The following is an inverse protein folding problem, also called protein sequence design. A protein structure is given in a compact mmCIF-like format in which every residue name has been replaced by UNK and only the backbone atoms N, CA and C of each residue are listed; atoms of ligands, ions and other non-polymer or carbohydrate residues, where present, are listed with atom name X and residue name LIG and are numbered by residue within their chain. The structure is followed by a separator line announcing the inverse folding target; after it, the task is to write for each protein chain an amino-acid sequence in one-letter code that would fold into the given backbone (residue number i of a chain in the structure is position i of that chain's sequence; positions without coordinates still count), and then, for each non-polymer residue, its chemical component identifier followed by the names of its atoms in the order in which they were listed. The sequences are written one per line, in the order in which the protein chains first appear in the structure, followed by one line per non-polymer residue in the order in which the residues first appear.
data_IF_665501549221
#
_entry.id   IF_665501549221
#
_cell.length_a   1.000
_cell.length_b   1.000
_cell.length_c   1.000
_cell.angle_alpha   90.00
_cell.angle_beta   90.00
_cell.angle_gamma   90.00
#
_symmetry.space_group_name_H-M   'P 1'
#
loop_
_entity.id
_entity.type
_entity.pdbx_description
1 polymer ?
2 polymer ?
3 non-polymer ?
4 non-polymer ?
#
# COMPACT_ATOMS: atom_id res chain seq x y z
N UNK A 8 4.92 -26.55 -38.85
CA UNK A 8 4.00 -25.68 -39.60
C UNK A 8 3.43 -24.59 -38.72
N UNK A 9 4.27 -24.06 -37.83
CA UNK A 9 3.85 -23.14 -36.79
C UNK A 9 3.25 -21.88 -37.37
N UNK A 10 2.22 -21.36 -36.74
CA UNK A 10 1.63 -20.12 -37.21
C UNK A 10 1.40 -19.15 -36.09
N UNK A 11 1.68 -17.87 -36.30
CA UNK A 11 1.51 -16.89 -35.26
C UNK A 11 0.07 -16.79 -34.88
N UNK A 12 -0.20 -16.61 -33.59
CA UNK A 12 -1.56 -16.49 -33.08
C UNK A 12 -1.99 -15.08 -32.77
N UNK A 13 -3.29 -14.86 -32.83
CA UNK A 13 -3.90 -13.61 -32.43
C UNK A 13 -3.94 -13.41 -30.94
N UNK A 14 -4.28 -14.47 -30.23
CA UNK A 14 -4.45 -14.42 -28.80
C UNK A 14 -4.42 -15.84 -28.34
N UNK A 15 -4.14 -16.07 -27.07
CA UNK A 15 -4.17 -17.39 -26.50
C UNK A 15 -4.89 -17.30 -25.18
N UNK A 16 -5.55 -18.37 -24.77
CA UNK A 16 -6.26 -18.33 -23.52
C UNK A 16 -5.49 -19.18 -22.56
N UNK A 17 -5.08 -18.67 -21.41
CA UNK A 17 -4.36 -19.56 -20.52
C UNK A 17 -5.24 -20.10 -19.41
N UNK A 18 -5.51 -21.39 -19.52
CA UNK A 18 -6.47 -22.08 -18.70
C UNK A 18 -6.18 -22.06 -17.21
N UNK A 19 -4.94 -22.31 -16.81
CA UNK A 19 -4.76 -22.49 -15.35
C UNK A 19 -5.02 -21.20 -14.66
N UNK A 20 -4.52 -20.15 -15.27
CA UNK A 20 -4.96 -18.80 -15.03
C UNK A 20 -6.38 -18.60 -15.50
N UNK A 21 -6.73 -19.26 -16.58
CA UNK A 21 -8.00 -19.03 -17.23
C UNK A 21 -8.17 -17.61 -17.68
N UNK A 22 -7.11 -17.07 -18.28
CA UNK A 22 -7.18 -15.80 -19.02
C UNK A 22 -6.50 -15.83 -20.40
N UNK A 23 -6.93 -14.93 -21.28
CA UNK A 23 -6.46 -14.91 -22.65
C UNK A 23 -5.52 -13.74 -22.82
N UNK A 24 -4.47 -13.89 -23.62
CA UNK A 24 -3.49 -12.83 -23.72
C UNK A 24 -3.22 -12.52 -25.15
N UNK A 25 -2.70 -11.35 -25.42
CA UNK A 25 -2.49 -10.86 -26.76
C UNK A 25 -1.07 -10.33 -26.87
N UNK A 26 -0.50 -10.36 -28.09
CA UNK A 26 0.82 -9.75 -28.28
C UNK A 26 0.83 -8.28 -27.89
N UNK A 27 1.75 -7.90 -27.01
CA UNK A 27 1.80 -6.54 -26.50
C UNK A 27 1.38 -6.47 -25.04
N UNK A 28 0.66 -7.50 -24.60
CA UNK A 28 0.25 -7.59 -23.20
C UNK A 28 1.45 -7.84 -22.30
N UNK A 29 1.38 -7.33 -21.07
CA UNK A 29 2.43 -7.56 -20.10
C UNK A 29 2.02 -8.70 -19.16
N UNK A 30 2.92 -9.65 -18.95
CA UNK A 30 2.61 -10.81 -18.14
C UNK A 30 3.67 -11.09 -17.08
N UNK A 31 3.26 -11.79 -16.04
CA UNK A 31 4.18 -12.30 -15.04
C UNK A 31 4.40 -13.78 -15.31
N UNK A 32 5.62 -14.26 -15.10
CA UNK A 32 5.91 -15.68 -15.29
C UNK A 32 6.58 -16.27 -14.05
N UNK A 33 6.25 -17.52 -13.78
CA UNK A 33 6.83 -18.22 -12.63
C UNK A 33 8.32 -18.42 -12.78
N UNK A 34 9.11 -17.84 -11.86
CA UNK A 34 10.57 -17.92 -11.90
C UNK A 34 11.10 -19.31 -11.58
N UNK A 35 12.30 -19.60 -12.07
CA UNK A 35 12.99 -20.84 -11.75
C UNK A 35 13.14 -21.01 -10.25
N UNK A 36 13.43 -19.90 -9.57
CA UNK A 36 13.57 -19.87 -8.12
C UNK A 36 12.25 -19.40 -7.51
N UNK A 37 11.56 -20.31 -6.79
CA UNK A 37 10.21 -20.05 -6.29
C UNK A 37 10.16 -19.05 -5.14
N UNK A 38 11.31 -18.71 -4.56
CA UNK A 38 11.36 -17.77 -3.46
C UNK A 38 11.57 -16.34 -3.96
N UNK A 39 11.47 -16.17 -5.28
CA UNK A 39 11.75 -14.88 -5.91
C UNK A 39 10.51 -14.33 -6.60
N UNK A 40 10.43 -13.00 -6.75
CA UNK A 40 9.27 -12.37 -7.38
C UNK A 40 9.09 -12.82 -8.83
N UNK A 41 7.87 -12.72 -9.34
CA UNK A 41 7.55 -13.19 -10.69
C UNK A 41 8.28 -12.42 -11.78
N UNK A 42 8.78 -13.12 -12.79
CA UNK A 42 9.39 -12.45 -13.93
C UNK A 42 8.37 -11.54 -14.60
N UNK A 43 8.78 -10.36 -15.02
CA UNK A 43 7.87 -9.49 -15.76
C UNK A 43 8.32 -9.44 -17.21
N UNK A 44 7.37 -9.61 -18.13
CA UNK A 44 7.72 -9.66 -19.55
C UNK A 44 6.64 -9.06 -20.44
N UNK A 45 7.02 -8.73 -21.68
CA UNK A 45 6.07 -8.22 -22.65
C UNK A 45 5.92 -9.21 -23.80
N UNK A 46 4.70 -9.54 -24.16
CA UNK A 46 4.47 -10.52 -25.21
C UNK A 46 4.65 -9.93 -26.60
N UNK A 47 5.75 -10.31 -27.26
CA UNK A 47 6.01 -9.89 -28.62
C UNK A 47 5.16 -10.70 -29.59
N UNK A 48 5.27 -12.03 -29.55
CA UNK A 48 4.61 -12.94 -30.48
C UNK A 48 4.15 -14.26 -29.85
N UNK A 49 3.02 -14.78 -30.33
CA UNK A 49 2.50 -16.08 -29.89
C UNK A 49 2.42 -17.03 -31.11
N UNK A 50 3.00 -18.22 -30.94
CA UNK A 50 3.20 -19.16 -32.04
C UNK A 50 2.73 -20.54 -31.63
N UNK A 51 2.24 -21.31 -32.59
CA UNK A 51 1.68 -22.62 -32.30
C UNK A 51 2.22 -23.70 -33.22
N UNK A 52 2.09 -24.92 -32.74
CA UNK A 52 2.47 -26.10 -33.48
C UNK A 52 1.30 -26.43 -34.39
N UNK A 53 1.17 -25.70 -35.49
CA UNK A 53 0.09 -25.96 -36.43
C UNK A 53 -1.19 -25.88 -35.66
N UNK A 54 -2.00 -26.91 -35.76
CA UNK A 54 -3.02 -27.20 -34.77
C UNK A 54 -2.41 -28.32 -33.93
N UNK A 55 -1.97 -28.04 -32.71
CA UNK A 55 -1.33 -29.06 -31.88
C UNK A 55 -1.48 -28.74 -30.40
N UNK A 56 -0.99 -29.60 -29.50
CA UNK A 56 -1.18 -29.22 -28.09
C UNK A 56 -0.30 -28.06 -27.61
N UNK A 57 0.96 -28.02 -28.02
CA UNK A 57 1.90 -27.07 -27.47
C UNK A 57 1.82 -25.62 -27.97
N UNK A 58 1.98 -24.65 -27.07
CA UNK A 58 2.05 -23.24 -27.42
C UNK A 58 3.23 -22.57 -26.75
N UNK A 59 3.93 -21.71 -27.49
CA UNK A 59 5.10 -21.04 -26.98
C UNK A 59 4.98 -19.55 -27.20
N UNK A 60 5.46 -18.76 -26.26
CA UNK A 60 5.29 -17.34 -26.29
C UNK A 60 6.65 -16.74 -26.33
N UNK A 61 6.84 -15.74 -27.16
CA UNK A 61 8.11 -15.11 -27.26
C UNK A 61 7.95 -13.78 -26.64
N UNK A 62 8.83 -13.44 -25.74
CA UNK A 62 8.73 -12.27 -24.88
C UNK A 62 9.97 -11.39 -24.91
N UNK A 63 9.76 -10.13 -24.56
CA UNK A 63 10.83 -9.18 -24.32
C UNK A 63 10.83 -8.87 -22.83
N UNK A 64 11.94 -9.20 -22.16
CA UNK A 64 11.98 -9.13 -20.69
C UNK A 64 11.95 -7.72 -20.13
N UNK A 65 11.16 -7.57 -19.07
CA UNK A 65 11.32 -6.45 -18.15
C UNK A 65 12.20 -6.89 -16.99
N UNK A 66 13.29 -6.18 -16.77
CA UNK A 66 14.19 -6.49 -15.67
C UNK A 66 13.78 -5.78 -14.38
N UNK A 67 13.66 -6.53 -13.30
CA UNK A 67 13.42 -5.95 -11.98
C UNK A 67 14.73 -5.31 -11.52
N UNK A 68 14.65 -4.23 -10.71
CA UNK A 68 15.85 -3.51 -10.28
C UNK A 68 16.92 -4.38 -9.62
N UNK A 69 16.51 -5.38 -8.83
CA UNK A 69 17.47 -6.26 -8.18
C UNK A 69 17.83 -7.43 -9.10
N UNK A 70 17.22 -7.47 -10.27
CA UNK A 70 17.48 -8.51 -11.25
C UNK A 70 18.55 -8.07 -12.24
N UNK A 71 18.95 -6.80 -12.14
CA UNK A 71 19.91 -6.23 -13.09
C UNK A 71 21.31 -6.18 -12.51
N UNK A 72 22.29 -5.89 -13.37
CA UNK A 72 23.69 -5.85 -12.99
C UNK A 72 23.95 -4.82 -11.90
N UNK A 73 23.39 -3.62 -12.08
CA UNK A 73 23.59 -2.55 -11.13
C UNK A 73 23.00 -2.84 -9.77
N UNK A 74 21.94 -3.64 -9.73
CA UNK A 74 21.25 -3.95 -8.50
C UNK A 74 20.30 -2.83 -8.13
N UNK A 75 19.39 -3.11 -7.20
CA UNK A 75 18.42 -2.11 -6.77
C UNK A 75 19.11 -0.94 -6.07
N UNK A 76 18.64 0.27 -6.36
CA UNK A 76 19.15 1.47 -5.70
C UNK A 76 18.02 2.20 -4.98
N UNK A 77 18.37 3.11 -4.08
CA UNK A 77 17.39 3.73 -3.19
C UNK A 77 16.31 4.51 -3.92
N UNK A 78 16.60 4.93 -5.15
CA UNK A 78 15.66 5.74 -5.91
C UNK A 78 14.83 4.88 -6.87
N UNK A 79 14.99 3.57 -6.78
CA UNK A 79 14.20 2.65 -7.61
C UNK A 79 12.89 2.29 -6.91
N UNK A 80 11.78 2.51 -7.60
CA UNK A 80 10.47 2.20 -7.06
C UNK A 80 10.30 0.72 -6.78
N UNK A 81 9.41 0.41 -5.85
CA UNK A 81 9.12 -0.98 -5.49
C UNK A 81 8.53 -1.72 -6.69
N UNK A 82 7.73 -1.00 -7.47
CA UNK A 82 7.06 -1.58 -8.62
C UNK A 82 7.69 -1.11 -9.93
N UNK A 83 8.96 -0.76 -9.88
CA UNK A 83 9.67 -0.27 -11.07
C UNK A 83 10.23 -1.44 -11.87
N UNK A 84 10.22 -1.30 -13.19
CA UNK A 84 10.81 -2.30 -14.08
C UNK A 84 11.51 -1.62 -15.26
N UNK A 85 12.53 -2.29 -15.81
CA UNK A 85 13.29 -1.76 -16.92
C UNK A 85 12.93 -2.50 -18.21
N UNK A 86 12.73 -1.75 -19.30
CA UNK A 86 12.50 -2.36 -20.60
C UNK A 86 13.84 -2.66 -21.25
N UNK A 87 14.08 -3.93 -21.59
CA UNK A 87 15.40 -4.33 -22.04
C UNK A 87 15.47 -4.83 -23.47
N UNK A 88 16.66 -5.25 -23.85
CA UNK A 88 16.90 -5.75 -25.18
C UNK A 88 16.88 -7.24 -25.20
N UNK A 89 16.52 -7.83 -24.06
CA UNK A 89 16.63 -9.24 -23.85
C UNK A 89 15.35 -9.89 -24.18
N UNK A 90 15.39 -10.79 -25.13
CA UNK A 90 14.24 -11.51 -25.57
C UNK A 90 14.66 -12.92 -25.46
N UNK A 91 13.77 -13.76 -25.02
CA UNK A 91 13.85 -15.19 -25.29
C UNK A 91 12.50 -15.85 -25.22
N UNK A 92 12.46 -17.15 -25.48
CA UNK A 92 11.22 -17.85 -25.67
C UNK A 92 10.84 -18.79 -24.59
N UNK A 93 9.62 -18.64 -24.10
CA UNK A 93 9.10 -19.39 -23.00
C UNK A 93 7.77 -19.93 -23.43
N UNK A 94 7.38 -21.05 -22.84
CA UNK A 94 6.12 -21.67 -23.07
C UNK A 94 5.03 -20.90 -22.41
N UNK A 95 3.82 -21.03 -22.91
CA UNK A 95 2.70 -20.31 -22.35
C UNK A 95 2.33 -20.66 -20.93
N UNK A 96 2.42 -21.90 -20.52
CA UNK A 96 1.89 -22.21 -19.20
C UNK A 96 2.69 -21.54 -18.05
N UNK A 97 3.71 -20.73 -18.39
CA UNK A 97 4.48 -20.01 -17.37
C UNK A 97 3.66 -18.88 -16.79
N UNK A 98 2.86 -18.30 -17.67
CA UNK A 98 2.12 -17.09 -17.38
C UNK A 98 1.29 -17.29 -16.12
N UNK A 99 1.74 -16.61 -15.07
CA UNK A 99 1.13 -16.60 -13.75
C UNK A 99 -0.10 -15.73 -13.71
N UNK A 100 -0.15 -14.79 -14.66
CA UNK A 100 -1.18 -13.78 -14.69
C UNK A 100 -0.71 -12.58 -15.48
N UNK A 101 -1.55 -11.55 -15.54
CA UNK A 101 -1.25 -10.36 -16.31
C UNK A 101 -0.94 -9.17 -15.42
N UNK A 102 -0.31 -8.16 -16.01
CA UNK A 102 0.01 -6.94 -15.29
C UNK A 102 -0.04 -5.76 -16.25
N UNK A 103 -0.11 -4.56 -15.69
CA UNK A 103 0.06 -3.35 -16.48
C UNK A 103 1.38 -2.70 -16.12
N UNK A 104 2.19 -2.40 -17.13
CA UNK A 104 3.39 -1.62 -16.92
C UNK A 104 3.12 -0.21 -17.40
N UNK A 105 3.05 0.73 -16.45
CA UNK A 105 2.64 2.09 -16.76
C UNK A 105 3.81 2.98 -17.11
N UNK A 106 3.54 4.07 -17.81
CA UNK A 106 4.51 5.13 -17.95
C UNK A 106 4.63 5.79 -16.59
N UNK A 107 5.72 6.53 -16.37
CA UNK A 107 5.98 7.17 -15.09
C UNK A 107 4.81 8.06 -14.64
N UNK A 108 4.44 8.99 -15.52
CA UNK A 108 3.34 9.92 -15.28
C UNK A 108 2.05 9.22 -14.87
N UNK A 109 1.60 8.28 -15.70
CA UNK A 109 0.35 7.58 -15.49
C UNK A 109 0.38 6.72 -14.23
N UNK A 110 1.55 6.28 -13.80
CA UNK A 110 1.65 5.61 -12.52
C UNK A 110 1.32 6.55 -11.43
N UNK A 111 1.80 7.77 -11.56
CA UNK A 111 1.62 8.76 -10.53
C UNK A 111 0.18 9.07 -10.41
N UNK A 112 -0.51 9.06 -11.53
CA UNK A 112 -1.93 9.31 -11.61
C UNK A 112 -2.81 8.31 -10.91
N UNK A 113 -2.35 7.08 -10.80
CA UNK A 113 -3.21 6.03 -10.33
C UNK A 113 -3.71 6.41 -8.98
N UNK A 114 -4.99 6.19 -8.73
CA UNK A 114 -5.52 6.40 -7.42
C UNK A 114 -4.90 5.43 -6.47
N UNK A 115 -4.82 4.18 -6.90
CA UNK A 115 -4.34 3.14 -6.03
C UNK A 115 -3.58 2.18 -6.85
N UNK A 116 -2.61 1.55 -6.23
CA UNK A 116 -1.69 0.77 -6.95
C UNK A 116 -1.87 -0.68 -6.64
N UNK A 117 -2.21 -1.44 -7.66
CA UNK A 117 -2.54 -2.81 -7.49
C UNK A 117 -1.32 -3.64 -7.38
N UNK A 118 -1.47 -4.81 -6.84
CA UNK A 118 -0.36 -5.72 -6.70
C UNK A 118 0.22 -5.93 -8.08
N UNK A 119 -0.61 -5.76 -9.09
CA UNK A 119 -0.24 -6.04 -10.45
C UNK A 119 0.07 -4.80 -11.25
N UNK A 120 0.28 -3.67 -10.60
CA UNK A 120 0.56 -2.44 -11.32
C UNK A 120 2.02 -2.05 -11.20
N UNK A 121 2.72 -1.94 -12.33
CA UNK A 121 4.12 -1.58 -12.39
C UNK A 121 4.31 -0.26 -13.14
N UNK A 122 5.56 0.18 -13.24
CA UNK A 122 5.88 1.34 -14.08
C UNK A 122 7.29 1.26 -14.63
N UNK A 123 7.54 2.01 -15.70
CA UNK A 123 8.84 1.98 -16.37
C UNK A 123 9.30 3.38 -16.77
N UNK A 124 10.57 3.68 -16.49
CA UNK A 124 11.14 4.97 -16.86
C UNK A 124 12.51 4.80 -17.51
N UNK A 125 13.04 3.58 -17.46
CA UNK A 125 14.34 3.29 -18.06
C UNK A 125 14.26 2.24 -19.15
N UNK A 126 15.13 2.37 -20.14
CA UNK A 126 15.44 1.25 -21.01
C UNK A 126 16.73 0.64 -20.49
N UNK A 127 16.88 -0.68 -20.64
CA UNK A 127 18.00 -1.38 -20.04
C UNK A 127 18.76 -2.21 -21.06
N UNK A 128 20.09 -2.23 -20.92
CA UNK A 128 20.92 -3.08 -21.77
C UNK A 128 21.44 -4.26 -20.96
N UNK A 129 20.82 -5.42 -21.16
CA UNK A 129 21.11 -6.62 -20.38
C UNK A 129 22.58 -7.02 -20.43
N UNK A 130 23.24 -6.72 -21.54
CA UNK A 130 24.63 -7.11 -21.75
C UNK A 130 25.59 -6.19 -21.00
N UNK A 131 25.41 -4.88 -21.18
CA UNK A 131 26.34 -3.89 -20.65
C UNK A 131 25.89 -3.33 -19.30
N UNK A 132 24.58 -3.18 -19.14
CA UNK A 132 24.03 -2.61 -17.92
C UNK A 132 23.84 -1.11 -18.06
N UNK A 133 23.94 -0.61 -19.28
CA UNK A 133 23.81 0.82 -19.55
C UNK A 133 22.35 1.21 -19.68
N UNK A 134 22.01 2.39 -19.18
CA UNK A 134 20.64 2.86 -19.15
C UNK A 134 20.34 3.94 -20.18
N UNK A 135 19.11 3.95 -20.68
CA UNK A 135 18.58 5.07 -21.44
C UNK A 135 17.25 5.49 -20.84
N UNK A 136 17.17 6.75 -20.36
CA UNK A 136 18.21 7.78 -20.47
C UNK A 136 19.37 7.62 -19.50
N UNK A 137 20.47 8.26 -19.83
CA UNK A 137 21.67 8.25 -19.04
C UNK A 137 21.52 8.90 -17.71
N UNK A 138 20.79 10.02 -17.67
CA UNK A 138 20.66 10.83 -16.48
C UNK A 138 19.26 11.34 -16.32
N UNK A 139 18.87 11.64 -15.10
CA UNK A 139 17.53 12.11 -14.83
C UNK A 139 17.48 13.20 -13.81
N UNK A 140 16.36 13.87 -13.74
CA UNK A 140 16.19 14.99 -12.80
C UNK A 140 16.31 14.52 -11.35
N UNK A 141 16.96 15.34 -10.53
CA UNK A 141 17.19 14.99 -9.13
C UNK A 141 16.57 16.02 -8.18
N UNK A 142 16.37 15.64 -6.91
CA UNK A 142 15.67 16.47 -5.95
C UNK A 142 16.23 16.38 -4.53
N UNK A 143 15.79 17.29 -3.67
CA UNK A 143 16.12 17.30 -2.24
C UNK A 143 17.61 17.47 -1.98
N UNK A 144 17.99 17.35 -0.71
CA UNK A 144 19.39 17.50 -0.31
C UNK A 144 20.23 16.30 -0.72
N UNK A 145 19.58 15.17 -0.93
CA UNK A 145 20.26 13.98 -1.38
C UNK A 145 20.66 14.14 -2.83
N UNK A 146 19.94 15.01 -3.54
CA UNK A 146 20.07 15.15 -4.98
C UNK A 146 19.88 13.79 -5.65
N UNK A 147 18.84 13.10 -5.21
CA UNK A 147 18.43 11.82 -5.77
C UNK A 147 17.24 12.02 -6.69
N UNK A 148 17.05 11.11 -7.67
CA UNK A 148 15.86 11.19 -8.52
C UNK A 148 14.58 10.90 -7.73
N UNK A 149 13.44 11.08 -8.39
CA UNK A 149 12.16 10.84 -7.74
C UNK A 149 11.92 9.34 -7.52
N UNK A 150 11.61 8.99 -6.28
CA UNK A 150 11.12 7.66 -5.96
C UNK A 150 9.66 7.81 -5.56
N UNK A 151 8.75 7.33 -6.42
CA UNK A 151 7.31 7.51 -6.21
C UNK A 151 6.79 6.86 -4.93
N UNK A 152 7.56 5.95 -4.35
CA UNK A 152 7.18 5.33 -3.10
C UNK A 152 7.44 6.25 -1.91
N UNK A 153 8.26 7.27 -2.15
CA UNK A 153 8.65 8.20 -1.09
C UNK A 153 7.74 9.44 -1.06
N UNK A 154 7.31 9.80 0.15
CA UNK A 154 6.55 11.03 0.35
C UNK A 154 7.49 12.22 0.34
N UNK A 155 7.12 13.27 -0.40
CA UNK A 155 7.94 14.47 -0.48
C UNK A 155 7.09 15.73 -0.39
N UNK A 156 7.70 16.81 0.08
CA UNK A 156 6.97 18.08 0.18
C UNK A 156 7.74 19.17 -0.56
N UNK A 157 7.04 20.21 -0.98
CA UNK A 157 7.65 21.24 -1.82
C UNK A 157 7.94 22.53 -1.05
N UNK A 158 9.19 22.96 -1.09
CA UNK A 158 9.58 24.32 -0.70
C UNK A 158 9.50 25.26 -1.91
N UNK A 159 8.45 26.09 -1.97
CA UNK A 159 8.20 26.93 -3.15
C UNK A 159 9.28 27.98 -3.24
N UNK A 160 9.91 28.22 -2.09
CA UNK A 160 11.13 29.01 -2.07
C UNK A 160 12.05 28.51 -3.17
N UNK A 161 12.51 27.27 -3.02
CA UNK A 161 13.39 26.64 -4.00
C UNK A 161 12.66 25.91 -5.13
N UNK A 162 11.38 25.62 -4.91
CA UNK A 162 10.57 24.78 -5.81
C UNK A 162 11.08 23.33 -5.89
N UNK A 163 12.14 23.04 -5.15
CA UNK A 163 12.68 21.68 -5.08
C UNK A 163 11.81 20.86 -4.12
N UNK A 164 11.81 19.55 -4.31
CA UNK A 164 11.04 18.66 -3.44
C UNK A 164 11.97 17.97 -2.46
N UNK A 165 11.50 17.83 -1.22
CA UNK A 165 12.33 17.28 -0.16
C UNK A 165 11.68 16.09 0.51
N UNK A 166 12.47 15.06 0.77
CA UNK A 166 12.08 14.00 1.67
C UNK A 166 12.13 14.57 3.07
N UNK A 167 11.05 14.42 3.84
CA UNK A 167 10.97 14.95 5.21
C UNK A 167 12.12 14.46 6.08
N UNK A 168 12.48 13.19 5.92
CA UNK A 168 13.54 12.59 6.71
C UNK A 168 14.88 13.30 6.51
N UNK A 169 15.06 13.86 5.32
CA UNK A 169 16.31 14.52 4.97
C UNK A 169 16.28 15.99 5.39
N UNK A 170 15.16 16.43 5.93
CA UNK A 170 14.99 17.84 6.32
C UNK A 170 14.37 18.02 7.71
N UNK A 171 15.00 17.43 8.72
CA UNK A 171 14.65 17.67 10.12
C UNK A 171 13.28 17.12 10.54
N UNK A 172 12.59 16.42 9.65
CA UNK A 172 11.14 16.30 9.83
C UNK A 172 10.55 14.90 9.82
N UNK A 173 9.47 14.73 10.58
CA UNK A 173 8.63 13.55 10.51
C UNK A 173 7.71 13.62 9.29
N UNK A 174 7.20 12.48 8.86
CA UNK A 174 6.30 12.43 7.70
C UNK A 174 4.98 13.12 8.02
N UNK A 175 4.41 12.76 9.16
CA UNK A 175 3.14 13.32 9.59
C UNK A 175 3.20 14.84 9.68
N UNK A 176 4.35 15.37 10.06
CA UNK A 176 4.47 16.82 10.17
C UNK A 176 4.47 17.43 8.78
N UNK A 177 5.18 16.79 7.86
CA UNK A 177 5.27 17.27 6.50
C UNK A 177 3.91 17.33 5.85
N UNK A 178 3.10 16.30 6.08
CA UNK A 178 1.76 16.25 5.49
C UNK A 178 0.88 17.43 5.95
N UNK A 179 1.19 17.95 7.12
CA UNK A 179 0.48 19.08 7.70
C UNK A 179 0.60 20.34 6.89
N UNK A 180 1.82 20.62 6.45
CA UNK A 180 2.20 21.92 5.90
C UNK A 180 1.47 22.33 4.64
N UNK A 181 1.21 23.64 4.52
CA UNK A 181 0.82 24.28 3.28
C UNK A 181 1.84 25.36 2.96
N UNK A 182 2.80 25.51 3.87
CA UNK A 182 3.67 26.66 3.93
C UNK A 182 5.12 26.25 4.21
N UNK A 183 5.82 25.77 3.20
CA UNK A 183 7.14 25.23 3.44
C UNK A 183 8.28 26.04 2.80
N UNK A 184 9.36 26.18 3.56
CA UNK A 184 10.58 26.79 3.06
C UNK A 184 11.78 26.00 3.58
N UNK A 185 12.66 25.57 2.67
CA UNK A 185 13.87 24.87 3.08
C UNK A 185 14.79 25.81 3.86
N UNK A 186 15.94 25.30 4.30
CA UNK A 186 16.85 26.10 5.13
C UNK A 186 17.65 27.13 4.35
N UNK A 187 17.53 27.12 3.02
CA UNK A 187 18.22 28.06 2.15
C UNK A 187 17.22 29.15 1.72
N UNK A 188 16.15 29.30 2.50
CA UNK A 188 15.18 30.35 2.23
C UNK A 188 14.78 31.07 3.51
N UNK B 2 -0.39 -26.77 -15.74
CA UNK B 2 0.17 -26.44 -14.43
C UNK B 2 1.28 -25.47 -14.66
N UNK B 3 1.41 -24.46 -13.81
CA UNK B 3 2.31 -23.37 -14.15
C UNK B 3 3.67 -23.98 -14.27
N UNK B 4 4.27 -23.79 -15.43
CA UNK B 4 5.55 -24.33 -15.72
C UNK B 4 6.38 -23.29 -15.09
N UNK B 5 7.66 -23.54 -14.90
CA UNK B 5 8.53 -22.54 -14.37
C UNK B 5 9.28 -21.95 -15.52
N UNK B 6 9.55 -20.67 -15.44
CA UNK B 6 10.25 -20.00 -16.50
C UNK B 6 11.75 -20.18 -16.39
N UNK B 7 12.40 -20.50 -17.48
CA UNK B 7 13.83 -20.58 -17.49
C UNK B 7 14.22 -19.50 -18.43
N UNK B 9 17.28 -17.22 -20.26
CA UNK B 9 18.59 -17.42 -20.86
C UNK B 9 19.60 -16.50 -20.21
N UNK B 10 20.76 -16.41 -20.84
CA UNK B 10 21.79 -15.48 -20.43
C UNK B 10 21.83 -14.32 -21.39
N UNK B 11 22.05 -13.10 -20.87
CA UNK B 11 22.13 -11.89 -21.68
C UNK B 11 23.16 -12.02 -22.80
N UNK B 12 22.79 -11.62 -24.01
CA UNK B 12 23.67 -11.65 -25.18
C UNK B 12 24.17 -13.06 -25.47
N UNK B 13 23.24 -13.97 -25.69
CA UNK B 13 23.58 -15.33 -26.13
C UNK B 13 22.64 -15.72 -27.27
N UNK B 14 23.01 -16.75 -28.04
CA UNK B 14 22.22 -17.15 -29.19
C UNK B 14 21.95 -18.63 -29.30
N UNK B 15 20.96 -18.98 -30.10
CA UNK B 15 20.64 -20.36 -30.39
C UNK B 15 21.31 -20.82 -31.66
N UNK B 16 22.17 -21.83 -31.55
CA UNK B 16 22.98 -22.31 -32.66
C UNK B 16 22.14 -22.90 -33.79
N UNK B 17 21.02 -23.53 -33.44
CA UNK B 17 20.17 -24.21 -34.41
C UNK B 17 19.69 -23.30 -35.55
N UNK C 9 -27.74 28.98 22.38
CA UNK C 9 -27.04 27.76 22.77
C UNK C 9 -27.80 26.56 22.23
N UNK C 10 -27.55 26.21 20.97
CA UNK C 10 -28.37 25.18 20.32
C UNK C 10 -27.53 24.13 19.64
N UNK C 11 -28.19 23.14 19.03
CA UNK C 11 -27.53 22.09 18.27
C UNK C 11 -27.53 22.45 16.79
N UNK C 12 -26.43 22.18 16.11
CA UNK C 12 -26.37 22.34 14.67
C UNK C 12 -26.48 20.98 13.99
N UNK C 13 -27.48 20.80 13.13
CA UNK C 13 -27.68 19.55 12.41
C UNK C 13 -26.53 19.30 11.44
N UNK C 14 -25.83 20.37 11.10
CA UNK C 14 -24.69 20.30 10.22
C UNK C 14 -23.77 21.47 10.50
N UNK C 15 -22.50 21.30 10.18
CA UNK C 15 -21.61 22.42 10.14
C UNK C 15 -20.63 22.14 9.06
N UNK C 16 -20.01 23.19 8.56
CA UNK C 16 -19.02 23.04 7.53
C UNK C 16 -17.80 23.73 8.03
N UNK C 17 -16.68 23.03 8.07
CA UNK C 17 -15.48 23.68 8.50
C UNK C 17 -14.96 24.34 7.25
N UNK C 18 -14.89 25.66 7.35
CA UNK C 18 -14.42 26.52 6.28
C UNK C 18 -12.91 26.37 6.11
N UNK C 19 -12.17 26.19 7.20
CA UNK C 19 -10.72 26.01 7.13
C UNK C 19 -10.33 24.84 6.22
N UNK C 20 -11.27 23.93 5.99
CA UNK C 20 -11.06 22.76 5.16
C UNK C 20 -12.19 22.59 4.15
N UNK C 21 -13.01 23.62 4.00
CA UNK C 21 -14.12 23.58 3.07
C UNK C 21 -14.72 22.21 2.82
N UNK C 22 -14.96 21.47 3.88
CA UNK C 22 -15.92 20.39 3.84
C UNK C 22 -16.76 20.30 5.11
N UNK C 23 -17.88 19.60 5.00
CA UNK C 23 -18.94 19.65 6.00
C UNK C 23 -19.05 18.42 6.83
N UNK C 24 -19.15 18.57 8.13
CA UNK C 24 -19.22 17.45 9.00
C UNK C 24 -20.52 17.55 9.76
N UNK C 25 -21.05 16.45 10.23
CA UNK C 25 -22.32 16.36 10.93
C UNK C 25 -22.24 15.21 11.93
N UNK C 26 -23.13 15.19 12.94
CA UNK C 26 -23.11 14.12 13.94
C UNK C 26 -23.11 12.72 13.34
N UNK C 27 -22.18 11.87 13.78
CA UNK C 27 -22.03 10.54 13.24
C UNK C 27 -20.78 10.43 12.39
N UNK C 28 -20.31 11.57 11.89
CA UNK C 28 -19.10 11.60 11.08
C UNK C 28 -17.86 11.27 11.91
N UNK C 29 -16.89 10.63 11.26
CA UNK C 29 -15.59 10.44 11.86
C UNK C 29 -14.63 11.48 11.29
N UNK C 30 -13.83 12.09 12.16
CA UNK C 30 -12.93 13.15 11.73
C UNK C 30 -11.52 12.98 12.28
N UNK C 31 -10.56 13.60 11.61
CA UNK C 31 -9.20 13.70 12.12
C UNK C 31 -8.99 15.09 12.70
N UNK C 32 -8.16 15.17 13.74
CA UNK C 32 -7.86 16.44 14.37
C UNK C 32 -6.35 16.59 14.56
N UNK C 33 -5.87 17.81 14.34
CA UNK C 33 -4.46 18.11 14.56
C UNK C 33 -4.10 17.86 16.01
N UNK C 34 -3.12 16.99 16.25
CA UNK C 34 -2.69 16.70 17.62
C UNK C 34 -1.94 17.88 18.24
N UNK C 35 -1.78 17.88 19.55
CA UNK C 35 -1.02 18.92 20.23
C UNK C 35 0.45 18.81 19.85
N UNK C 36 0.89 17.58 19.61
CA UNK C 36 2.26 17.32 19.22
C UNK C 36 2.34 17.16 17.71
N UNK C 37 3.11 18.02 17.04
CA UNK C 37 3.16 17.91 15.59
C UNK C 37 3.74 16.60 15.05
N UNK C 38 4.68 15.97 15.75
CA UNK C 38 5.27 14.73 15.25
C UNK C 38 4.27 13.56 15.27
N UNK C 39 3.17 13.74 16.00
CA UNK C 39 2.19 12.68 16.19
C UNK C 39 1.18 12.53 15.04
N UNK C 40 0.69 11.31 14.81
CA UNK C 40 -0.43 11.09 13.89
C UNK C 40 -1.70 11.76 14.40
N UNK C 41 -2.59 12.13 13.49
CA UNK C 41 -3.81 12.86 13.84
C UNK C 41 -4.71 12.08 14.80
N UNK C 42 -5.45 12.81 15.63
CA UNK C 42 -6.43 12.17 16.50
C UNK C 42 -7.67 11.78 15.71
N UNK C 43 -8.14 10.54 15.90
CA UNK C 43 -9.37 10.12 15.25
C UNK C 43 -10.52 10.24 16.25
N UNK C 44 -11.63 10.87 15.83
CA UNK C 44 -12.76 11.07 16.73
C UNK C 44 -14.09 10.92 16.03
N UNK C 45 -15.14 10.64 16.81
CA UNK C 45 -16.50 10.59 16.27
C UNK C 45 -17.31 11.76 16.78
N UNK C 46 -17.93 12.50 15.86
CA UNK C 46 -18.74 13.64 16.24
C UNK C 46 -20.05 13.21 16.88
N UNK C 47 -20.24 13.61 18.13
CA UNK C 47 -21.50 13.37 18.80
C UNK C 47 -22.50 14.47 18.42
N UNK C 48 -22.13 15.72 18.69
CA UNK C 48 -22.95 16.87 18.31
C UNK C 48 -22.10 18.12 18.02
N UNK C 49 -22.73 19.12 17.40
CA UNK C 49 -22.09 20.40 17.11
C UNK C 49 -22.86 21.52 17.82
N UNK C 50 -22.14 22.46 18.44
CA UNK C 50 -22.77 23.45 19.30
C UNK C 50 -22.80 24.86 18.69
N UNK C 51 -23.83 25.63 19.04
CA UNK C 51 -24.23 26.83 18.31
C UNK C 51 -23.84 28.18 18.92
N UNK C 52 -22.56 28.39 19.21
CA UNK C 52 -22.11 29.68 19.76
C UNK C 52 -20.60 29.79 19.85
N UNK C 55 -23.84 33.03 17.32
CA UNK C 55 -22.90 31.99 16.97
C UNK C 55 -21.63 32.52 16.31
N UNK C 56 -20.71 33.05 17.13
CA UNK C 56 -19.46 33.60 16.61
C UNK C 56 -18.41 32.52 16.27
N UNK C 57 -18.20 31.57 17.19
CA UNK C 57 -17.15 30.56 17.06
C UNK C 57 -17.74 29.18 17.34
N UNK C 58 -17.28 28.12 16.67
CA UNK C 58 -17.94 26.83 16.88
C UNK C 58 -17.09 25.78 17.61
N UNK C 59 -17.71 25.16 18.62
CA UNK C 59 -17.13 24.00 19.29
C UNK C 59 -17.88 22.72 18.89
N UNK C 60 -17.19 21.58 18.99
CA UNK C 60 -17.73 20.28 18.63
C UNK C 60 -17.48 19.28 19.75
N UNK C 61 -18.48 18.47 20.06
CA UNK C 61 -18.34 17.43 21.08
C UNK C 61 -17.97 16.10 20.44
N UNK C 62 -16.86 15.50 20.88
CA UNK C 62 -16.39 14.28 20.24
C UNK C 62 -16.21 13.10 21.18
N UNK C 63 -16.23 11.90 20.59
CA UNK C 63 -15.91 10.66 21.28
C UNK C 63 -14.64 10.08 20.68
N UNK C 64 -13.59 9.99 21.49
CA UNK C 64 -12.28 9.64 20.97
C UNK C 64 -12.15 8.19 20.52
N UNK C 65 -11.65 8.03 19.30
CA UNK C 65 -11.07 6.77 18.86
C UNK C 65 -9.60 6.80 19.26
N UNK C 66 -9.08 5.69 19.76
CA UNK C 66 -7.69 5.60 20.19
C UNK C 66 -6.84 4.79 19.23
N UNK C 67 -5.76 5.38 18.75
CA UNK C 67 -4.75 4.59 18.06
C UNK C 67 -4.14 3.62 19.06
N UNK C 68 -3.67 2.45 18.60
CA UNK C 68 -3.05 1.48 19.51
C UNK C 68 -1.90 2.12 20.29
N UNK C 69 -1.15 2.97 19.60
CA UNK C 69 -0.05 3.73 20.20
C UNK C 69 -0.55 4.57 21.39
N UNK C 70 -1.80 5.01 21.30
CA UNK C 70 -2.39 5.88 22.30
C UNK C 70 -3.08 5.09 23.42
N UNK C 71 -3.19 3.79 23.24
CA UNK C 71 -3.78 2.93 24.25
C UNK C 71 -2.82 2.73 25.42
N UNK C 72 -3.34 2.24 26.54
CA UNK C 72 -2.52 1.95 27.71
C UNK C 72 -1.60 0.77 27.42
N UNK C 73 -2.13 -0.22 26.71
CA UNK C 73 -1.36 -1.37 26.32
C UNK C 73 -0.28 -1.00 25.31
N UNK C 74 -0.53 0.05 24.53
CA UNK C 74 0.35 0.41 23.44
C UNK C 74 0.08 -0.51 22.27
N UNK C 75 0.75 -0.28 21.15
CA UNK C 75 0.55 -1.13 19.98
C UNK C 75 1.07 -2.54 20.22
N UNK C 76 0.31 -3.52 19.78
CA UNK C 76 0.76 -4.92 19.80
C UNK C 76 0.92 -5.41 18.36
N UNK C 77 1.60 -6.55 18.20
CA UNK C 77 1.99 -7.03 16.87
C UNK C 77 0.81 -7.39 15.97
N UNK C 78 -0.36 -7.63 16.58
CA UNK C 78 -1.53 -8.02 15.82
C UNK C 78 -2.43 -6.82 15.52
N UNK C 79 -2.00 -5.64 15.94
CA UNK C 79 -2.78 -4.43 15.70
C UNK C 79 -2.53 -3.88 14.30
N UNK C 80 -3.62 -3.70 13.56
CA UNK C 80 -3.54 -3.11 12.23
C UNK C 80 -3.02 -1.69 12.29
N UNK C 81 -2.40 -1.24 11.21
CA UNK C 81 -1.88 0.11 11.15
C UNK C 81 -3.00 1.13 11.07
N UNK C 82 -4.15 0.69 10.55
CA UNK C 82 -5.30 1.56 10.42
C UNK C 82 -6.35 1.25 11.48
N UNK C 83 -5.92 0.63 12.57
CA UNK C 83 -6.85 0.24 13.63
C UNK C 83 -7.03 1.32 14.69
N UNK C 84 -8.26 1.51 15.12
CA UNK C 84 -8.57 2.40 16.23
C UNK C 84 -9.54 1.73 17.20
N UNK C 85 -9.59 2.21 18.42
CA UNK C 85 -10.44 1.67 19.46
C UNK C 85 -11.52 2.67 19.82
N UNK C 86 -12.78 2.27 19.72
CA UNK C 86 -13.86 3.13 20.22
C UNK C 86 -13.75 3.19 21.74
N UNK C 87 -13.83 4.39 22.29
CA UNK C 87 -13.60 4.55 23.73
C UNK C 87 -14.76 5.20 24.47
N UNK C 88 -14.63 5.24 25.79
CA UNK C 88 -15.60 5.88 26.67
C UNK C 88 -15.20 7.33 26.95
N UNK C 89 -14.19 7.79 26.22
CA UNK C 89 -13.55 9.08 26.48
C UNK C 89 -14.11 10.17 25.57
N UNK C 90 -14.76 11.16 26.17
CA UNK C 90 -15.29 12.29 25.41
C UNK C 90 -14.73 13.60 25.92
N UNK C 91 -14.60 14.57 25.02
CA UNK C 91 -14.52 15.98 25.42
C UNK C 91 -14.92 16.90 24.30
N UNK C 92 -14.73 18.20 24.52
CA UNK C 92 -15.17 19.23 23.60
C UNK C 92 -13.96 19.93 22.98
N UNK C 93 -13.95 20.00 21.65
CA UNK C 93 -12.82 20.51 20.90
C UNK C 93 -13.27 21.48 19.80
N UNK C 94 -12.42 22.43 19.45
CA UNK C 94 -12.83 23.47 18.50
C UNK C 94 -12.99 22.91 17.09
N UNK C 95 -13.86 23.52 16.29
CA UNK C 95 -14.10 23.07 14.92
C UNK C 95 -12.84 23.24 14.09
N UNK C 96 -12.12 24.32 14.37
CA UNK C 96 -10.74 24.58 13.95
C UNK C 96 -9.92 23.31 13.86
N UNK C 97 -9.84 22.58 14.97
CA UNK C 97 -8.93 21.45 15.13
C UNK C 97 -9.07 20.37 14.06
N UNK C 98 -10.24 20.29 13.45
CA UNK C 98 -10.49 19.30 12.40
C UNK C 98 -9.59 19.51 11.18
N UNK C 99 -8.79 18.49 10.87
CA UNK C 99 -7.94 18.50 9.69
C UNK C 99 -8.68 18.04 8.45
N UNK C 100 -9.55 17.05 8.63
CA UNK C 100 -10.31 16.50 7.53
C UNK C 100 -11.27 15.40 7.94
N UNK C 101 -12.22 15.11 7.06
CA UNK C 101 -13.17 14.02 7.29
C UNK C 101 -12.45 12.69 7.14
N UNK C 102 -13.04 11.62 7.68
CA UNK C 102 -12.46 10.30 7.55
C UNK C 102 -13.50 9.20 7.69
N UNK C 103 -13.03 7.96 7.66
CA UNK C 103 -13.90 6.79 7.65
C UNK C 103 -13.39 5.71 8.59
N UNK C 104 -14.17 5.37 9.60
CA UNK C 104 -13.85 4.20 10.42
C UNK C 104 -14.79 3.07 10.03
N UNK C 105 -14.21 1.99 9.54
CA UNK C 105 -14.99 0.87 9.04
C UNK C 105 -15.21 -0.20 10.09
N UNK C 106 -16.29 -0.97 9.95
CA UNK C 106 -16.44 -2.19 10.73
C UNK C 106 -15.34 -3.12 10.28
N UNK C 107 -14.99 -4.10 11.10
CA UNK C 107 -13.89 -4.99 10.76
C UNK C 107 -14.14 -5.72 9.43
N UNK C 108 -15.36 -6.19 9.21
CA UNK C 108 -15.62 -7.07 8.06
C UNK C 108 -15.46 -6.35 6.71
N UNK C 109 -16.04 -5.17 6.59
CA UNK C 109 -15.94 -4.38 5.36
C UNK C 109 -14.60 -3.69 5.15
N UNK C 110 -13.79 -3.59 6.20
CA UNK C 110 -12.43 -3.10 6.04
C UNK C 110 -11.66 -4.11 5.21
N UNK C 111 -11.89 -5.38 5.50
CA UNK C 111 -11.26 -6.47 4.76
C UNK C 111 -11.70 -6.49 3.30
N UNK C 112 -12.92 -6.02 3.04
CA UNK C 112 -13.49 -6.10 1.70
C UNK C 112 -13.19 -4.88 0.84
N UNK C 113 -12.44 -3.93 1.40
CA UNK C 113 -12.04 -2.74 0.63
C UNK C 113 -11.12 -3.14 -0.50
N UNK C 114 -11.38 -2.62 -1.70
CA UNK C 114 -10.53 -2.89 -2.85
C UNK C 114 -9.12 -2.39 -2.60
N UNK C 115 -9.03 -1.16 -2.08
CA UNK C 115 -7.76 -0.58 -1.66
C UNK C 115 -7.98 0.25 -0.40
N UNK C 116 -6.94 0.37 0.41
CA UNK C 116 -7.05 1.05 1.70
C UNK C 116 -6.56 2.49 1.63
N UNK C 117 -7.47 3.44 1.88
CA UNK C 117 -7.12 4.84 1.82
C UNK C 117 -6.39 5.32 3.07
N UNK C 118 -5.78 6.51 2.97
CA UNK C 118 -5.14 7.14 4.10
C UNK C 118 -6.17 7.44 5.18
N UNK C 119 -7.39 7.72 4.74
CA UNK C 119 -8.49 8.05 5.63
C UNK C 119 -9.41 6.86 5.86
N UNK C 120 -8.89 5.66 5.62
CA UNK C 120 -9.62 4.43 5.87
C UNK C 120 -9.11 3.72 7.12
N UNK C 121 -9.98 3.51 8.08
CA UNK C 121 -9.63 2.89 9.35
C UNK C 121 -10.56 1.72 9.64
N UNK C 122 -10.33 1.06 10.78
CA UNK C 122 -11.25 0.02 11.23
C UNK C 122 -11.19 -0.14 12.74
N UNK C 123 -12.30 -0.61 13.31
CA UNK C 123 -12.42 -0.77 14.75
C UNK C 123 -13.07 -2.11 15.07
N UNK C 124 -12.41 -2.89 15.93
CA UNK C 124 -12.98 -4.16 16.37
C UNK C 124 -13.00 -4.25 17.89
N UNK C 125 -12.50 -3.20 18.53
CA UNK C 125 -12.46 -3.15 19.99
C UNK C 125 -13.20 -1.94 20.56
N UNK C 126 -13.81 -2.13 21.71
CA UNK C 126 -14.21 -0.98 22.52
C UNK C 126 -13.13 -0.79 23.57
N UNK C 127 -12.86 0.47 23.90
CA UNK C 127 -11.76 0.78 24.80
C UNK C 127 -12.25 1.47 26.07
N UNK C 128 -11.61 1.14 27.18
CA UNK C 128 -11.92 1.80 28.45
C UNK C 128 -10.71 2.62 28.89
N UNK C 129 -10.77 3.92 28.61
CA UNK C 129 -9.63 4.83 28.78
C UNK C 129 -9.04 4.86 30.18
N UNK C 130 -9.85 4.55 31.19
CA UNK C 130 -9.40 4.59 32.57
C UNK C 130 -8.73 3.29 32.99
N UNK C 131 -9.42 2.17 32.75
CA UNK C 131 -8.90 0.87 33.14
C UNK C 131 -7.92 0.32 32.11
N UNK C 132 -8.22 0.53 30.83
CA UNK C 132 -7.42 -0.03 29.76
C UNK C 132 -8.02 -1.33 29.27
N UNK C 133 -9.18 -1.67 29.83
CA UNK C 133 -9.86 -2.91 29.50
C UNK C 133 -10.42 -2.88 28.08
N UNK C 134 -10.51 -4.06 27.47
CA UNK C 134 -11.03 -4.17 26.12
C UNK C 134 -12.37 -4.90 26.08
N UNK C 135 -13.11 -4.69 25.00
CA UNK C 135 -14.32 -5.45 24.74
C UNK C 135 -14.53 -5.60 23.24
N UNK C 136 -14.45 -6.85 22.74
CA UNK C 136 -14.19 -8.05 23.53
C UNK C 136 -12.72 -8.21 23.93
N UNK C 137 -12.47 -8.98 24.98
CA UNK C 137 -11.12 -9.26 25.44
C UNK C 137 -10.66 -10.61 24.94
N UNK C 138 -11.51 -11.25 24.14
CA UNK C 138 -11.22 -12.53 23.53
C UNK C 138 -11.53 -12.47 22.04
N UNK C 139 -10.57 -12.88 21.22
CA UNK C 139 -10.79 -13.00 19.78
C UNK C 139 -10.14 -14.25 19.23
N UNK C 140 -10.64 -14.73 18.10
CA UNK C 140 -10.09 -15.92 17.47
C UNK C 140 -8.63 -15.71 17.09
N UNK C 141 -7.81 -16.72 17.29
CA UNK C 141 -6.39 -16.65 16.92
C UNK C 141 -6.06 -17.70 15.87
N UNK C 142 -4.94 -17.49 15.17
CA UNK C 142 -4.56 -18.37 14.08
C UNK C 142 -3.05 -18.64 14.05
N UNK C 143 -2.66 -19.60 13.24
CA UNK C 143 -1.24 -19.91 12.97
C UNK C 143 -0.51 -20.50 14.16
N UNK C 144 0.77 -20.80 13.97
CA UNK C 144 1.60 -21.38 15.02
C UNK C 144 1.82 -20.40 16.17
N UNK C 145 1.97 -19.13 15.82
CA UNK C 145 2.14 -18.08 16.82
C UNK C 145 0.85 -17.89 17.63
N UNK C 146 -0.25 -18.40 17.08
CA UNK C 146 -1.56 -18.37 17.75
C UNK C 146 -1.94 -16.97 18.21
N UNK C 147 -2.05 -16.06 17.25
CA UNK C 147 -2.33 -14.65 17.53
C UNK C 147 -3.53 -14.17 16.73
N UNK C 148 -4.20 -13.10 17.20
CA UNK C 148 -5.37 -12.57 16.48
C UNK C 148 -5.03 -12.12 15.07
N UNK C 149 -6.05 -12.00 14.22
CA UNK C 149 -5.82 -11.65 12.83
C UNK C 149 -5.42 -10.20 12.65
N UNK C 150 -4.34 -10.00 11.90
CA UNK C 150 -3.89 -8.68 11.50
C UNK C 150 -4.13 -8.52 10.00
N UNK C 151 -5.00 -7.57 9.61
CA UNK C 151 -5.38 -7.40 8.21
C UNK C 151 -4.24 -6.84 7.35
N UNK C 152 -3.14 -6.46 8.01
CA UNK C 152 -1.97 -5.96 7.30
C UNK C 152 -1.05 -7.10 6.88
N UNK C 153 -1.39 -8.32 7.29
CA UNK C 153 -0.49 -9.45 7.08
C UNK C 153 -1.07 -10.49 6.11
N UNK C 154 -0.25 -10.85 5.13
CA UNK C 154 -0.57 -11.91 4.19
C UNK C 154 -0.62 -13.25 4.91
N UNK C 155 -1.68 -14.02 4.68
CA UNK C 155 -1.80 -15.35 5.25
C UNK C 155 -2.38 -16.31 4.22
N UNK C 156 -2.08 -17.60 4.36
CA UNK C 156 -2.64 -18.61 3.48
C UNK C 156 -3.26 -19.72 4.32
N UNK C 157 -4.24 -20.41 3.76
CA UNK C 157 -5.02 -21.37 4.52
C UNK C 157 -4.76 -22.81 4.13
N UNK C 158 -4.29 -23.61 5.08
CA UNK C 158 -4.19 -25.05 4.89
C UNK C 158 -5.59 -25.62 4.77
N UNK C 159 -5.82 -26.51 3.82
CA UNK C 159 -7.16 -27.08 3.64
C UNK C 159 -7.39 -28.21 4.63
N UNK C 160 -6.32 -28.77 5.16
CA UNK C 160 -6.41 -29.76 6.21
C UNK C 160 -6.99 -29.13 7.44
N UNK C 161 -6.18 -28.30 8.10
CA UNK C 161 -6.61 -27.61 9.31
C UNK C 161 -7.77 -26.66 9.07
N UNK C 162 -7.80 -26.05 7.88
CA UNK C 162 -8.67 -24.92 7.57
C UNK C 162 -8.26 -23.72 8.44
N UNK C 163 -7.08 -23.82 9.02
CA UNK C 163 -6.48 -22.73 9.79
C UNK C 163 -5.73 -21.80 8.84
N UNK C 164 -5.27 -20.66 9.34
CA UNK C 164 -4.55 -19.70 8.52
C UNK C 164 -3.13 -19.50 9.03
N UNK C 165 -2.19 -19.26 8.12
CA UNK C 165 -0.78 -19.23 8.49
C UNK C 165 0.00 -18.07 7.89
N UNK C 166 0.77 -17.41 8.74
CA UNK C 166 1.77 -16.46 8.26
C UNK C 166 2.86 -17.25 7.58
N UNK C 167 3.25 -16.84 6.36
CA UNK C 167 4.35 -17.50 5.65
C UNK C 167 5.63 -17.48 6.47
N UNK C 168 5.91 -16.35 7.10
CA UNK C 168 7.12 -16.20 7.92
C UNK C 168 7.15 -17.18 9.08
N UNK C 169 5.96 -17.50 9.61
CA UNK C 169 5.86 -18.42 10.74
C UNK C 169 6.05 -19.88 10.32
N UNK C 170 5.93 -20.15 9.02
CA UNK C 170 6.05 -21.50 8.51
C UNK C 170 7.21 -21.63 7.54
N UNK C 171 8.17 -20.73 7.66
CA UNK C 171 9.39 -20.72 6.83
C UNK C 171 9.09 -20.73 5.34
N UNK C 172 8.37 -19.71 4.88
CA UNK C 172 8.11 -19.54 3.46
C UNK C 172 8.21 -18.08 3.07
N UNK C 173 8.62 -17.81 1.83
CA UNK C 173 8.60 -16.45 1.33
C UNK C 173 7.16 -16.07 0.99
N UNK C 174 6.87 -14.78 1.01
CA UNK C 174 5.53 -14.32 0.67
C UNK C 174 5.23 -14.60 -0.79
N UNK C 175 6.25 -14.47 -1.63
CA UNK C 175 6.12 -14.71 -3.07
C UNK C 175 5.74 -16.16 -3.34
N UNK C 176 6.31 -17.07 -2.56
CA UNK C 176 5.95 -18.48 -2.69
C UNK C 176 4.53 -18.70 -2.20
N UNK C 177 4.12 -17.89 -1.22
CA UNK C 177 2.79 -18.01 -0.63
C UNK C 177 1.69 -17.63 -1.61
N UNK C 178 1.86 -16.51 -2.30
CA UNK C 178 0.86 -16.05 -3.25
C UNK C 178 0.65 -17.05 -4.39
N UNK C 179 1.68 -17.85 -4.67
CA UNK C 179 1.64 -18.77 -5.80
C UNK C 179 0.94 -20.09 -5.48
N UNK C 180 0.87 -20.43 -4.20
CA UNK C 180 0.47 -21.76 -3.76
C UNK C 180 -0.86 -22.25 -4.32
N UNK C 181 -0.81 -23.40 -4.98
CA UNK C 181 -2.00 -24.10 -5.47
C UNK C 181 -2.93 -24.37 -4.30
N UNK C 182 -2.46 -25.22 -3.41
CA UNK C 182 -3.18 -25.66 -2.23
C UNK C 182 -2.13 -25.91 -1.16
N UNK C 183 -2.52 -25.87 0.11
CA UNK C 183 -1.53 -25.91 1.17
C UNK C 183 -1.85 -26.87 2.31
N UNK C 184 -0.82 -27.50 2.85
CA UNK C 184 -0.95 -28.32 4.05
C UNK C 184 0.16 -28.03 5.03
N UNK C 185 -0.22 -27.68 6.26
CA UNK C 185 0.76 -27.42 7.29
C UNK C 185 1.34 -28.72 7.85
N UNK C 186 2.56 -28.60 8.38
CA UNK C 186 3.33 -29.65 9.02
C UNK C 186 2.55 -30.78 9.72
N UNK C 187 1.38 -30.47 10.25
CA UNK C 187 0.60 -31.47 10.97
C UNK C 187 -0.43 -32.16 10.09
N UNK C 188 -0.18 -32.18 8.78
CA UNK C 188 -1.07 -32.85 7.84
C UNK C 188 -0.29 -33.53 6.72
N UNK D 2 -6.12 27.98 9.21
CA UNK D 2 -6.35 28.32 10.61
C UNK D 2 -6.44 27.08 11.47
N UNK D 3 -6.19 25.93 10.86
CA UNK D 3 -6.25 24.68 11.59
C UNK D 3 -5.23 24.80 12.69
N UNK D 4 -5.61 24.39 13.87
CA UNK D 4 -4.68 24.40 14.99
C UNK D 4 -5.12 23.47 16.06
N UNK D 5 -4.20 23.20 16.95
CA UNK D 5 -4.14 21.99 17.70
C UNK D 5 -5.31 21.68 18.59
N UNK D 6 -5.69 20.42 18.60
CA UNK D 6 -6.55 19.84 19.60
C UNK D 6 -5.81 19.63 20.88
N UNK D 7 -6.54 19.71 21.97
CA UNK D 7 -5.95 19.50 23.27
C UNK D 7 -6.93 18.57 23.91
N UNK D 9 -8.43 16.00 26.95
CA UNK D 9 -8.64 15.82 28.38
C UNK D 9 -7.74 14.76 28.96
N UNK D 10 -7.97 14.45 30.23
CA UNK D 10 -7.47 13.22 30.83
C UNK D 10 -8.67 12.30 30.94
N UNK D 11 -8.46 11.00 30.77
CA UNK D 11 -9.56 10.03 30.91
C UNK D 11 -10.27 10.14 32.26
N UNK D 12 -11.60 10.11 32.23
CA UNK D 12 -12.43 10.13 33.44
C UNK D 12 -12.21 11.38 34.28
N UNK D 13 -12.38 12.55 33.67
CA UNK D 13 -12.37 13.83 34.37
C UNK D 13 -13.48 14.70 33.78
N UNK D 14 -13.79 15.81 34.44
CA UNK D 14 -14.89 16.64 33.98
C UNK D 14 -14.83 18.10 34.38
N UNK D 15 -15.58 18.93 33.65
CA UNK D 15 -15.60 20.36 33.88
C UNK D 15 -16.36 20.77 35.14
N UNK D 16 -15.68 21.54 35.99
CA UNK D 16 -16.25 21.99 37.26
C UNK D 16 -17.34 23.04 37.06
N UNK D 17 -17.21 23.84 36.00
CA UNK D 17 -18.16 24.91 35.70
C UNK D 17 -19.59 24.39 35.54
#
# INVERSE_FOLDING_TARGET
SMAKAKAPRRTLDSYTVKPINKTVKPGDCVLMRPSDPSKPSYVAKIERIESDGRGPNVRVRVRWYYRPEESIGGRRQFHGSKEVFLSDHYDTQSADTIEGKCMVHSFKNYTKLDAVGNDDFFCRFEYNSSTGAFNPDRVAVYCKCEMPYNPDDLMVQCEGCSDWFHPACIEMSAEEAKRLDHFFCENCSSEGQKKLQNSHNTRQSDAKAETKRRRR
LATKAARXSAPATGGVK
SMAKAKAPRRTLDSYTVKPINKTVKPGDCVLMRPSDPSKPSYVAKIERIESDGRGPNVRVRVRWYYRPEESIGGRRQFHGSKEVFLSDHYDTQSADTIEGKCMVHSFKNYTKLDAVGNDDFFCRFEYNSSTGAFNPDRVAVYCKCEMPYNPDDLMVQCEGCSDWFHPACIEMSAEEAKRLDHFFCENCSSEGQKKLQNSHNTRQSDAKAETKRRRR
LATKAARXSAPATGGVK
#
